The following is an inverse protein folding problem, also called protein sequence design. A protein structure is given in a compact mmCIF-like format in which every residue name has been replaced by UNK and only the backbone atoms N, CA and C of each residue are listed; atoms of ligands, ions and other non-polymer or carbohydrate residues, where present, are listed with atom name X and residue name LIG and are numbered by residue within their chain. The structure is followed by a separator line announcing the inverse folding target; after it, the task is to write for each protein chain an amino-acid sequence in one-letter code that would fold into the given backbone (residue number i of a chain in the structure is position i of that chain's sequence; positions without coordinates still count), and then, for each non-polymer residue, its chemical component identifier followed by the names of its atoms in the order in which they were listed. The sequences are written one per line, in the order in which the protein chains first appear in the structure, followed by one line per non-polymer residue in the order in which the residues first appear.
data_IF_772066705207
#
_entry.id   IF_772066705207
#
_cell.length_a   1.000
_cell.length_b   1.000
_cell.length_c   1.000
_cell.angle_alpha   90.00
_cell.angle_beta   90.00
_cell.angle_gamma   90.00
#
_symmetry.space_group_name_H-M   'P 1'
#
loop_
_entity.id
_entity.type
_entity.pdbx_description
1 polymer ?
#
# COMPACT_ATOMS: atom_id res chain seq x y z
N UNK A 1 11.69 19.48 1.42
CA UNK A 1 10.68 18.04 1.19
C UNK A 1 10.80 16.54 1.61
N UNK A 2 11.72 16.16 2.13
CA UNK A 2 12.00 14.60 2.48
C UNK A 2 11.51 15.84 4.32
N UNK A 3 11.83 16.50 4.94
CA UNK A 3 11.45 16.96 6.06
C UNK A 3 9.93 17.52 5.94
N UNK A 4 9.35 17.93 4.88
CA UNK A 4 7.56 18.33 4.92
C UNK A 4 7.30 16.75 5.00
N UNK A 5 7.70 15.61 4.32
CA UNK A 5 7.17 14.55 4.21
C UNK A 5 7.14 13.78 5.40
N UNK A 6 8.19 13.98 6.32
CA UNK A 6 7.98 13.84 8.07
C UNK A 6 7.43 14.39 8.85
N UNK A 7 6.92 15.44 8.31
CA UNK A 7 6.12 16.62 9.48
C UNK A 7 4.65 16.43 8.93
N UNK A 8 4.22 15.67 7.68
CA UNK A 8 2.74 15.11 7.30
C UNK A 8 2.26 14.13 7.74
N UNK A 9 3.07 13.64 9.16
CA UNK A 9 2.31 12.18 9.74
C UNK A 9 2.79 11.23 9.25
N UNK A 10 1.91 10.52 8.79
CA UNK A 10 1.73 9.06 8.23
C UNK A 10 1.86 8.95 6.62
N UNK A 11 3.32 8.77 5.53
CA UNK A 11 3.40 8.31 4.48
C UNK A 11 3.76 6.89 3.86
N UNK A 12 3.40 6.86 2.75
CA UNK A 12 3.70 5.45 2.37
C UNK A 12 4.00 6.22 0.74
N UNK A 13 5.28 6.02 0.23
CA UNK A 13 6.05 6.32 -0.76
C UNK A 13 6.63 4.90 -1.56
N UNK A 14 6.09 5.12 -3.15
CA UNK A 14 6.37 3.74 -4.14
C UNK A 14 7.65 4.68 -4.89
N UNK A 15 8.83 4.31 -4.92
CA UNK A 15 9.67 4.54 -5.42
C UNK A 15 10.32 3.74 -6.63
N UNK A 16 11.05 4.15 -7.77
CA UNK A 16 11.84 3.36 -8.61
C UNK A 16 12.53 2.59 -8.18
N UNK A 17 12.96 0.98 -7.84
CA UNK A 17 14.12 1.02 -7.20
C UNK A 17 15.15 1.00 -7.95
N UNK A 18 15.81 1.11 -9.42
CA UNK A 18 17.27 1.59 -9.93
C UNK A 18 17.35 2.94 -9.53
N UNK A 19 16.56 3.99 -9.58
CA UNK A 19 16.74 5.33 -9.02
C UNK A 19 17.32 5.51 -7.32
N UNK A 20 16.71 4.56 -6.41
CA UNK A 20 16.08 5.17 -5.32
C UNK A 20 16.69 4.29 -3.95
N UNK A 21 17.56 3.24 -4.46
CA UNK A 21 18.28 2.25 -3.53
C UNK A 21 19.34 3.09 -3.34
N UNK A 22 19.61 2.89 -1.89
CA UNK A 22 20.57 3.81 -2.04
C UNK A 22 20.80 5.48 -0.99
N UNK A 23 19.42 5.44 -1.58
CA UNK A 23 19.94 6.91 -1.87
C UNK A 23 19.22 7.38 -0.22
N UNK A 24 20.22 8.87 0.39
CA UNK A 24 19.95 9.05 1.27
C UNK A 24 18.41 9.75 2.30
N UNK A 25 17.81 9.58 0.78
CA UNK A 25 16.33 10.74 0.77
C UNK A 25 15.38 9.23 1.28
N UNK A 26 15.73 8.51 0.68
CA UNK A 26 14.80 7.18 1.16
C UNK A 26 15.18 6.69 2.55
N UNK A 27 16.41 6.67 2.61
CA UNK A 27 16.89 6.21 3.94
C UNK A 27 16.37 7.07 5.26
N UNK A 28 16.60 8.36 5.17
CA UNK A 28 16.14 9.24 6.20
C UNK A 28 14.47 9.37 6.20
N UNK A 29 13.70 9.46 4.91
CA UNK A 29 12.37 9.14 5.15
C UNK A 29 11.82 7.45 5.55
N UNK A 30 12.32 6.18 5.81
CA UNK A 30 12.47 5.06 6.52
C UNK A 30 12.94 4.84 7.76
N UNK A 31 13.74 6.26 8.74
CA UNK A 31 14.19 6.12 10.13
C UNK A 31 13.17 6.76 10.40
N UNK A 32 12.79 8.14 9.79
CA UNK A 32 12.23 9.01 10.72
C UNK A 32 10.94 9.11 10.56
N UNK A 33 10.70 8.93 9.42
CA UNK A 33 8.50 8.94 9.14
C UNK A 33 7.86 7.61 9.31
N UNK A 34 6.63 7.77 9.62
CA UNK A 34 5.74 6.88 10.09
C UNK A 34 5.26 6.60 8.82
N UNK A 35 4.99 5.29 9.00
CA UNK A 35 4.59 4.21 7.85
C UNK A 35 3.07 4.32 7.77
N UNK A 36 2.31 4.35 6.32
CA UNK A 36 0.50 3.95 6.72
C UNK A 36 0.19 2.79 6.91
N UNK A 37 -0.97 2.24 7.47
CA UNK A 37 -1.12 0.79 7.87
C UNK A 37 -1.76 0.47 6.46
N UNK A 38 -1.37 -0.69 6.18
CA UNK A 38 -2.36 -1.63 5.16
C UNK A 38 -3.87 -1.63 4.88
N UNK A 39 -4.53 -2.10 5.95
CA UNK A 39 -6.16 -2.17 6.18
C UNK A 39 -6.58 -0.83 5.71
N UNK A 40 -5.86 0.33 6.43
CA UNK A 40 -6.61 1.75 5.63
C UNK A 40 -6.63 1.75 4.43
N UNK A 41 -5.62 1.34 3.43
CA UNK A 41 -5.59 1.52 2.16
C UNK A 41 -6.84 0.75 1.16
N UNK A 42 -7.50 1.21 0.62
CA UNK A 42 -8.83 0.21 -0.21
C UNK A 42 -7.79 -0.66 -1.43
N UNK A 43 -8.26 -1.73 -1.39
CA UNK A 43 -8.05 -2.77 -2.07
C UNK A 43 -6.48 -3.38 -1.41
N UNK A 44 -5.97 -3.20 -0.47
CA UNK A 44 -4.98 -4.00 0.40
C UNK A 44 -5.68 -4.85 1.36
N UNK A 45 -7.11 -5.05 1.81
CA UNK A 45 -7.15 -5.58 3.25
C UNK A 45 -7.08 -6.87 2.91
N UNK A 46 -7.29 -7.75 1.51
CA UNK A 46 -7.19 -9.24 1.80
C UNK A 46 -5.75 -9.19 1.12
N UNK A 47 -4.99 -8.36 0.74
CA UNK A 47 -3.08 -8.47 0.61
C UNK A 47 -2.68 -9.29 1.75
N UNK A 48 -2.01 -10.33 2.02
CA UNK A 48 -1.63 -10.81 2.84
C UNK A 48 0.38 -11.28 2.66
N UNK A 49 0.79 -11.98 3.92
CA UNK A 49 2.65 -12.59 3.19
C UNK A 49 2.31 -13.66 2.92
N UNK A 50 3.31 -14.25 2.40
CA UNK A 50 3.54 -16.03 2.24
C UNK A 50 4.07 -16.75 3.28
N UNK A 51 3.56 -18.06 3.54
CA UNK A 51 4.31 -18.23 5.09
C UNK A 51 5.24 -18.73 4.52
N UNK A 52 6.06 -19.36 5.52
CA UNK A 52 7.28 -20.15 5.55
C UNK A 52 7.84 -21.31 3.84
N UNK A 53 6.54 -21.56 3.36
CA UNK A 53 6.33 -23.10 2.20
C UNK A 53 5.88 -22.20 0.88
N UNK A 54 5.85 -20.77 1.12
CA UNK A 54 5.26 -19.94 0.03
C UNK A 54 4.08 -19.83 -0.46
N UNK A 55 3.22 -20.32 0.62
CA UNK A 55 1.51 -20.67 0.69
C UNK A 55 1.08 -18.77 0.63
N UNK A 56 -0.16 -18.71 -0.11
CA UNK A 56 -0.66 -17.12 0.21
C UNK A 56 -1.33 -17.68 2.19
N UNK A 57 -1.56 -16.30 2.38
CA UNK A 57 -2.44 -16.22 4.05
C UNK A 57 -3.78 -16.46 3.67
N UNK A 58 -4.31 -17.12 4.82
CA UNK A 58 -5.60 -17.62 4.59
C UNK A 58 -6.82 -16.70 5.17
N UNK A 59 -7.88 -16.70 4.62
CA UNK A 59 -8.97 -15.69 5.18
C UNK A 59 -10.03 -16.69 5.80
N UNK A 60 -9.94 -16.72 7.29
CA UNK A 60 -10.70 -17.59 8.15
C UNK A 60 -11.84 -16.72 8.55
N UNK A 61 -13.04 -17.57 8.65
CA UNK A 61 -14.62 -16.69 9.57
C UNK A 61 -14.23 -16.03 10.75
N UNK A 62 -13.34 -17.13 11.77
CA UNK A 62 -13.15 -16.55 12.83
C UNK A 62 -11.51 -16.06 13.68
N UNK A 63 -11.13 -15.77 12.29
CA UNK A 63 -9.90 -14.45 12.06
C UNK A 63 -9.88 -13.31 11.61
N UNK A 64 -8.74 -12.47 11.42
CA UNK A 64 -8.73 -11.13 11.14
C UNK A 64 -8.10 -11.03 9.52
N UNK A 65 -8.35 -9.92 8.56
CA UNK A 65 -8.30 -10.35 7.73
C UNK A 65 -6.21 -10.13 7.61
N UNK A 66 -5.57 -10.29 6.61
CA UNK A 66 -4.64 -9.99 6.61
C UNK A 66 -3.60 -9.00 6.61
N UNK A 67 -4.31 -8.02 6.14
CA UNK A 67 -4.48 -6.17 5.82
C UNK A 67 -3.62 -6.02 7.33
N UNK A 68 -3.40 -6.35 8.43
CA UNK A 68 -2.80 -5.82 9.66
C UNK A 68 -1.74 -6.02 9.66
N UNK A 69 -0.13 -4.98 8.84
CA UNK A 69 0.81 -4.34 8.88
C UNK A 69 0.92 -2.48 8.67
N UNK A 70 2.26 -2.70 9.15
CA UNK A 70 2.41 -1.11 8.66
C UNK A 70 3.42 -1.66 7.41
N UNK A 71 2.97 -0.86 6.35
CA UNK A 71 3.65 -0.88 5.00
C UNK A 71 5.24 -0.11 5.02
N UNK A 72 5.48 0.43 5.91
CA UNK A 72 6.52 1.17 5.55
C UNK A 72 6.52 2.75 4.91
N UNK A 73 6.93 4.04 5.30
CA UNK A 73 7.49 5.16 4.65
C UNK A 73 7.79 5.02 3.05
N UNK A 74 8.39 4.18 2.86
CA UNK A 74 9.63 3.84 1.39
C UNK A 74 8.89 2.45 0.87
N UNK A 75 8.42 2.75 -0.33
CA UNK A 75 8.70 1.46 -0.91
C UNK A 75 9.26 1.25 -2.31
N UNK A 76 9.75 0.05 -2.60
CA UNK A 76 10.43 -0.01 -4.01
C UNK A 76 9.95 -0.93 -5.29
N UNK A 77 9.74 -0.41 -5.96
CA UNK A 77 9.22 -0.91 -7.48
C UNK A 77 9.89 -1.48 -8.33
N UNK A 78 9.69 -2.71 -9.10
CA UNK A 78 10.82 -2.50 -10.09
C UNK A 78 11.49 -3.61 -9.63
N UNK A 79 12.78 -3.19 -10.85
CA UNK A 79 14.27 -3.63 -11.06
C UNK A 79 15.19 -2.66 -10.15
N UNK A 80 16.45 -3.33 -9.71
CA UNK A 80 17.98 -2.23 -9.81
C UNK A 80 18.19 -2.35 -11.15
N UNK A 81 18.58 -3.58 -11.68
CA UNK A 81 18.93 -3.98 -12.41
C UNK A 81 18.30 -5.05 -13.16
N UNK A 82 17.84 -5.27 -14.55
CA UNK A 82 17.36 -6.57 -15.16
C UNK A 82 18.82 -7.82 -15.67
N UNK A 83 18.14 -9.07 -14.62
CA UNK A 83 19.41 -9.79 -15.37
C UNK A 83 20.06 -9.76 -16.73
N UNK A 84 19.09 -9.79 -17.37
CA UNK A 84 19.23 -9.65 -19.37
C UNK A 84 19.67 -8.48 -19.51
N UNK A 85 20.21 -7.39 -18.82
CA UNK A 85 20.88 -6.62 -18.88
C UNK A 85 20.24 -5.10 -19.40
N UNK A 86 18.90 -5.73 -19.77
CA UNK A 86 17.92 -4.56 -20.44
C UNK A 86 17.63 -3.29 -19.56
N UNK A 87 16.96 -2.25 -19.61
CA UNK A 87 16.01 -2.10 -18.49
C UNK A 87 14.75 -1.81 -18.45
N UNK A 88 14.37 -2.18 -17.17
CA UNK A 88 12.69 -2.71 -16.44
C UNK A 88 11.86 -1.51 -17.07
N UNK A 89 11.01 -1.78 -17.33
CA UNK A 89 9.84 -0.51 -17.06
C UNK A 89 9.69 -0.20 -15.58
N UNK A 90 10.11 1.25 -15.97
CA UNK A 90 10.39 2.71 -14.88
C UNK A 90 9.26 2.62 -14.41
N UNK A 91 9.11 2.84 -13.01
CA UNK A 91 7.78 3.60 -12.45
C UNK A 91 7.75 5.31 -12.45
N UNK A 92 7.42 6.04 -13.88
CA UNK A 92 7.89 7.21 -14.30
C UNK A 92 6.67 8.09 -13.51
N UNK A 93 5.63 7.64 -13.01
CA UNK A 93 4.40 8.45 -12.74
C UNK A 93 4.77 9.34 -11.37
N UNK A 94 4.86 10.43 -11.19
CA UNK A 94 4.99 11.53 -10.32
C UNK A 94 3.16 11.80 -9.77
N UNK A 95 3.36 11.14 -8.56
CA UNK A 95 1.36 11.81 -8.10
C UNK A 95 1.63 11.85 -6.65
N UNK A 96 0.71 12.41 -5.73
CA UNK A 96 0.96 12.58 -4.25
C UNK A 96 -0.82 12.50 -3.95
N UNK A 97 -1.25 11.79 -3.42
CA UNK A 97 -2.57 11.73 -2.72
C UNK A 97 -2.47 12.01 -0.93
N UNK A 98 -3.24 12.99 -1.13
CA UNK A 98 -3.48 13.59 0.23
C UNK A 98 -4.66 13.01 0.83
N UNK A 99 -4.60 12.61 1.85
CA UNK A 99 -5.73 11.58 2.74
C UNK A 99 -6.32 11.77 4.16
N UNK A 100 -7.52 11.91 4.54
CA UNK A 100 -7.67 11.67 6.36
C UNK A 100 -8.19 10.46 6.73
N UNK A 101 -7.58 10.34 7.59
CA UNK A 101 -7.73 8.56 8.21
C UNK A 101 -8.79 8.46 8.86
N UNK A 102 -9.69 7.85 9.24
CA UNK A 102 -11.09 7.34 9.92
C UNK A 102 -11.08 6.18 10.86
N UNK A 103 -11.14 6.37 12.19
CA UNK A 103 -11.48 4.96 12.67
C UNK A 103 -12.94 4.91 13.84
N UNK A 104 -13.81 4.02 13.41
CA UNK A 104 -14.91 4.27 14.01
C UNK A 104 -15.60 2.54 14.70
N UNK A 105 -16.04 2.54 15.22
CA UNK A 105 -16.73 1.17 16.12
C UNK A 105 -17.36 1.00 15.25
N UNK A 106 -17.38 -0.50 14.80
CA UNK A 106 -18.42 -1.26 13.80
C UNK A 106 -19.34 -2.05 14.76
N UNK A 107 -20.75 -2.17 13.72
CA UNK A 107 -22.18 -2.82 14.61
C UNK A 107 -21.77 -4.42 15.08
N UNK A 108 -20.55 -4.83 14.83
CA UNK A 108 -20.38 -6.23 15.41
C UNK A 108 -19.20 -5.80 16.49
N UNK A 109 -19.22 -5.11 17.06
CA UNK A 109 -18.03 -4.25 18.80
C UNK A 109 -16.78 -4.63 17.77
N UNK A 110 -16.28 -4.23 16.62
CA UNK A 110 -15.27 -4.29 15.95
C UNK A 110 -14.69 -2.65 15.67
N UNK A 111 -13.44 -2.59 14.94
CA UNK A 111 -13.08 -1.20 14.65
C UNK A 111 -12.71 -1.24 12.94
N UNK A 112 -13.81 -0.44 12.46
CA UNK A 112 -13.19 0.28 10.82
C UNK A 112 -12.32 0.72 10.89
N UNK A 113 -11.60 0.65 9.97
CA UNK A 113 -10.57 2.00 9.32
C UNK A 113 -10.64 2.51 7.91
N UNK A 114 -11.01 3.89 7.90
CA UNK A 114 -11.07 4.29 6.16
C UNK A 114 -10.27 5.55 6.17
N UNK A 115 -9.25 5.38 4.84
CA UNK A 115 -8.60 6.55 4.45
C UNK A 115 -8.88 6.98 2.83
N UNK A 116 -9.56 8.63 3.47
CA UNK A 116 -10.84 8.96 2.45
C UNK A 116 -9.77 10.15 1.34
N UNK A 117 -9.46 10.06 0.41
CA UNK A 117 -8.46 10.58 -0.63
C UNK A 117 -8.97 11.99 -0.66
N UNK A 118 -8.25 13.46 -0.73
CA UNK A 118 -9.19 14.66 -0.43
C UNK A 118 -8.56 15.75 -1.20
N UNK A 119 -7.29 15.27 -1.87
CA UNK A 119 -6.60 16.06 -2.52
C UNK A 119 -5.20 15.66 -3.55
N UNK A 120 -4.95 15.63 -4.60
CA UNK A 120 -4.48 14.88 -6.22
C UNK A 120 -3.67 16.12 -6.54
N UNK A 121 -2.33 15.42 -6.56
CA UNK A 121 -1.09 16.15 -7.56
C UNK A 121 -0.35 15.13 -8.11
N UNK A 122 -0.12 15.52 -9.20
CA UNK A 122 0.04 14.89 -10.44
C UNK A 122 1.19 15.87 -11.54
N UNK A 123 2.06 15.64 -11.81
CA UNK A 123 2.87 16.36 -13.06
C UNK A 123 4.31 15.50 -13.17
N UNK A 124 4.80 16.81 -14.20
CA UNK A 124 6.20 15.98 -14.63
C UNK A 124 7.16 16.18 -13.56
N UNK A 125 6.98 16.91 -12.63
CA UNK A 125 8.34 17.28 -11.78
C UNK A 125 8.66 15.96 -10.81
N UNK A 126 9.65 16.04 -11.22
CA UNK A 126 10.43 15.22 -10.21
C UNK A 126 10.56 15.71 -8.72
N UNK A 127 10.25 15.13 -8.00
CA UNK A 127 10.55 15.70 -6.55
C UNK A 127 12.20 15.35 -5.89
N UNK A 128 12.63 16.03 -6.86
CA UNK A 128 14.42 16.46 -6.20
C UNK A 128 14.31 17.80 -6.14
N UNK A 129 16.13 18.27 -5.94
CA UNK A 129 16.78 19.21 -6.10
C UNK A 129 17.01 20.02 -7.64
N UNK A 130 17.28 19.04 -8.25
CA UNK A 130 17.33 19.50 -9.83
C UNK A 130 16.22 19.52 -10.53
N UNK A 131 15.01 19.36 -10.29
CA UNK A 131 13.61 19.90 -10.51
C UNK A 131 13.41 21.83 -10.85
N UNK A 132 13.93 21.97 -9.72
CA UNK A 132 13.78 23.89 -9.77
C UNK A 132 14.38 24.44 -11.19
N UNK A 133 15.30 24.02 -11.65
CA UNK A 133 15.63 24.36 -12.94
C UNK A 133 15.27 24.08 -14.04
N UNK A 134 13.91 23.22 -14.30
CA UNK A 134 13.30 23.12 -15.20
C UNK A 134 11.82 23.74 -15.44
N UNK A 135 11.60 23.27 -16.70
CA UNK A 135 9.98 24.25 -17.07
C UNK A 135 9.14 22.65 -17.03
N UNK A 136 8.71 22.88 -15.81
CA UNK A 136 7.33 21.61 -15.58
C UNK A 136 6.25 21.97 -15.15
N UNK A 137 4.99 20.82 -15.26
CA UNK A 137 3.55 21.25 -15.44
C UNK A 137 3.49 19.84 -14.40
N UNK A 138 2.42 20.64 -13.85
CA UNK A 138 1.42 20.11 -12.82
C UNK A 138 0.26 20.13 -13.14
N UNK A 139 -0.90 19.62 -11.91
CA UNK A 139 -1.77 19.71 -11.66
C UNK A 139 -2.57 19.42 -10.33
N UNK A 140 -3.19 20.03 -9.31
CA UNK A 140 -3.65 20.14 -8.17
C UNK A 140 -4.91 20.34 -7.73
N UNK A 141 -6.21 19.12 -7.55
CA UNK A 141 -6.99 18.72 -7.85
C UNK A 141 -7.88 18.64 -6.68
N UNK A 142 -9.14 18.82 -6.11
CA UNK A 142 -9.91 18.43 -5.39
C UNK A 142 -11.27 17.70 -5.79
N UNK A 143 -11.44 17.04 -7.25
CA UNK A 143 -12.01 16.35 -7.50
C UNK A 143 -11.90 15.05 -7.11
N UNK A 144 -13.14 14.68 -6.24
CA UNK A 144 -13.34 13.52 -5.30
C UNK A 144 -12.84 12.05 -6.23
N UNK A 145 -13.51 12.19 -7.61
CA UNK A 145 -13.40 10.84 -8.26
C UNK A 145 -11.96 10.71 -8.81
N UNK A 146 -11.46 11.59 -9.37
CA UNK A 146 -9.68 12.00 -9.49
C UNK A 146 -9.35 11.12 -7.99
N UNK A 147 -8.83 12.14 -7.02
CA UNK A 147 -8.51 11.49 -5.92
C UNK A 147 -8.32 9.88 -5.61
N UNK A 148 -9.88 9.58 -5.59
CA UNK A 148 -9.91 8.15 -5.50
C UNK A 148 -9.53 7.14 -6.52
N UNK A 149 -9.91 7.39 -7.79
CA UNK A 149 -8.96 6.28 -9.14
C UNK A 149 -7.13 6.73 -8.92
N UNK A 150 -6.82 7.91 -8.11
CA UNK A 150 -5.45 8.18 -8.21
C UNK A 150 -4.70 7.13 -6.72
N UNK A 151 -5.62 7.23 -5.81
CA UNK A 151 -5.39 6.38 -4.34
C UNK A 151 -5.53 4.60 -4.74
N UNK A 152 -6.61 4.87 -5.85
CA UNK A 152 -6.83 2.86 -6.66
C UNK A 152 -5.06 2.70 -7.32
N UNK A 153 -4.73 3.52 -8.18
CA UNK A 153 -3.20 3.70 -9.07
C UNK A 153 -2.14 3.36 -7.63
N UNK A 154 -2.37 4.01 -7.07
CA UNK A 154 -1.12 4.03 -5.77
C UNK A 154 -1.63 2.53 -5.25
N UNK A 155 -2.76 1.98 -4.47
CA UNK A 155 -2.72 1.03 -4.35
C UNK A 155 -2.28 -0.23 -5.02
N UNK A 156 -2.62 -0.52 -6.56
CA UNK A 156 -2.61 -0.83 -7.44
C UNK A 156 -0.52 -1.32 -7.34
N UNK A 157 0.24 0.25 -7.70
CA UNK A 157 1.51 0.11 -7.61
C UNK A 157 2.11 -0.19 -6.19
N UNK A 158 1.51 0.09 -5.01
CA UNK A 158 1.93 -0.69 -3.73
C UNK A 158 1.64 -2.19 -3.46
N UNK A 159 0.98 -2.95 -4.40
CA UNK A 159 0.49 -5.05 -4.64
C UNK A 159 1.71 -4.79 -5.21
N UNK A 160 2.60 -4.65 -5.86
CA UNK A 160 3.66 -4.65 -6.53
C UNK A 160 5.26 -4.35 -6.48
N UNK A 161 5.27 -3.56 -4.86
CA UNK A 161 6.07 -3.43 -4.50
C UNK A 161 6.65 -4.54 -3.48
N UNK A 162 8.20 -3.69 -2.85
CA UNK A 162 8.59 -4.41 -1.78
C UNK A 162 9.51 -3.30 -0.64
N UNK A 163 9.70 -3.51 0.68
CA UNK A 163 9.99 -2.73 1.66
C UNK A 163 11.38 -2.27 1.19
N UNK A 164 11.11 -1.50 1.38
CA UNK A 164 12.68 -0.51 1.15
C UNK A 164 14.14 -1.37 2.35
N UNK A 165 13.77 -2.16 3.41
CA UNK A 165 14.84 -2.24 4.09
C UNK A 165 15.32 -3.91 3.91
N UNK A 166 14.62 -4.46 2.97
CA UNK A 166 14.45 -6.10 2.19
C UNK A 166 14.72 -5.89 1.22
N UNK A 167 15.44 -5.31 0.14
CA UNK A 167 15.58 -5.30 -1.48
C UNK A 167 16.05 -6.13 -2.03
N UNK A 168 15.40 -6.91 -3.11
CA UNK A 168 15.56 -7.80 -3.77
C UNK A 168 16.28 -6.88 -4.56
N UNK A 169 17.08 -7.64 -6.16
CA UNK A 169 17.63 -6.87 -7.48
C UNK A 169 16.43 -7.17 -8.49
N UNK A 170 15.43 -8.03 -8.62
CA UNK A 170 14.50 -8.10 -9.12
C UNK A 170 12.96 -7.70 -8.69
N UNK A 171 12.12 -7.35 -9.27
CA UNK A 171 10.60 -7.23 -8.68
C UNK A 171 10.45 -8.28 -7.94
N UNK A 172 10.16 -8.26 -6.43
CA UNK A 172 9.92 -9.43 -5.23
C UNK A 172 8.28 -8.70 -4.78
N UNK A 173 7.65 -8.53 -4.96
CA UNK A 173 6.13 -8.00 -4.09
C UNK A 173 6.06 -8.50 -2.74
N UNK A 174 5.43 -8.11 -1.92
CA UNK A 174 5.94 -8.33 -0.71
C UNK A 174 4.57 -8.98 -0.15
N UNK A 175 3.24 -8.32 -0.75
CA UNK A 175 2.41 -8.76 -0.84
C UNK A 175 1.64 -9.35 -1.73
N UNK A 176 0.50 -10.49 -1.25
CA UNK A 176 0.32 -11.74 -2.60
C UNK A 176 -1.23 -11.59 -2.09
N UNK A 177 -2.37 -11.53 -2.90
CA UNK A 177 -3.64 -12.09 -2.50
C UNK A 177 -3.87 -13.50 -1.70
N UNK A 178 -4.52 -12.83 -0.50
CA UNK A 178 -4.85 -14.03 0.48
C UNK A 178 -5.87 -15.09 -0.12
N UNK A 179 -5.96 -16.84 0.30
CA UNK A 179 -6.88 -17.27 -0.10
C UNK A 179 -7.84 -17.16 0.76
N UNK A 180 -9.23 -17.63 0.12
CA UNK A 180 -10.18 -17.91 1.16
C UNK A 180 -10.26 -20.13 1.90
N UNK A 181 -10.30 -20.10 3.29
CA UNK A 181 -10.28 -21.11 3.99
C UNK A 181 -11.77 -21.37 3.32
N UNK A 182 -12.43 -21.67 1.86
CA UNK A 182 -14.02 -21.94 2.08
C UNK A 182 -14.04 -23.13 3.31
N UNK A 183 -13.47 -24.52 3.19
CA UNK A 183 -14.18 -25.28 3.79
C UNK A 183 -14.54 -24.87 5.18
N UNK A 184 -13.53 -23.99 6.11
CA UNK A 184 -13.90 -23.25 6.89
C UNK A 184 -15.19 -22.41 6.98
N UNK A 185 -14.99 -21.77 6.01
CA UNK A 185 -16.80 -20.92 5.66
C UNK A 185 -17.70 -21.88 5.58
N UNK A 186 -17.77 -22.96 5.20
CA UNK A 186 -18.72 -23.59 5.10
C UNK A 186 -19.17 -24.02 6.06
N UNK A 187 -18.27 -24.57 7.38
CA UNK A 187 -18.18 -25.40 8.07
C UNK A 187 -19.08 -24.27 9.59
N UNK A 188 -18.35 -23.12 9.28
CA UNK A 188 -18.60 -21.88 10.13
C UNK A 188 -20.52 -20.98 9.63
N UNK A 189 -20.69 -21.45 8.57
CA UNK A 189 -22.23 -20.74 8.01
C UNK A 189 -23.27 -22.52 8.34
N UNK A 190 -22.84 -23.56 8.49
CA UNK A 190 -23.56 -24.32 8.75
C UNK A 190 -24.02 -24.48 10.61
N UNK A 191 -22.96 -23.87 11.31
CA UNK A 191 -22.77 -23.77 13.07
C UNK A 191 -24.27 -22.93 13.02
N UNK A 192 -23.59 -21.81 12.23
CA UNK A 192 -24.91 -20.40 12.20
C UNK A 192 -26.22 -20.76 12.31
N UNK A 193 -26.31 -21.35 11.19
CA UNK A 193 -27.80 -21.91 10.65
C UNK A 193 -28.66 -22.74 11.54
N UNK A 194 -27.29 -24.19 12.29
CA UNK A 194 -27.90 -24.73 12.95
C UNK A 194 -28.19 -23.90 14.36
N UNK A 195 -27.69 -22.49 14.89
CA UNK A 195 -28.39 -21.95 16.41
C UNK A 195 -29.40 -21.10 15.86
N UNK A 196 -29.53 -20.90 14.78
CA UNK A 196 -30.88 -19.81 14.27
C UNK A 196 -32.04 -20.77 14.61
N UNK A 197 -31.88 -21.95 14.05
CA UNK A 197 -32.81 -22.92 14.19
C UNK A 197 -33.43 -23.68 15.21
N UNK A 198 -32.59 -23.67 16.70
CA UNK A 198 -32.92 -23.83 18.38
C UNK A 198 -33.33 -22.66 18.59
N UNK A 199 -33.34 -21.35 18.29
CA UNK A 199 -33.88 -19.91 18.75
C UNK A 199 -35.92 -20.06 18.61
N UNK A 200 -36.16 -20.21 19.80
CA UNK A 200 -37.77 -20.21 19.90
C UNK A 200 -38.54 -18.87 19.98
#
# INVERSE_FOLDING_TARGET
MVDALIELGSVCIAVDKGSSWGSRAAQRLHEQAEGVWQRRIPGLETMGSRDARGAPSLIHPRGGLPGERDLGPVRLVGWAKRPDGRSGPLLHAKLLVLCVAWTWENDGGGWDDLLTPLWVWSGSANWTEAAKGHVELGMWSKDERLAEEALRFLADVLRISEPWSQPSGVPAPEMVEAAWDDDAFVEHLAEMLEVDEDEP
#
